data_IF_670348407676
#
_entry.id   IF_670348407676
#
_cell.length_a   1.000
_cell.length_b   1.000
_cell.length_c   1.000
_cell.angle_alpha   90.00
_cell.angle_beta   90.00
_cell.angle_gamma   90.00
#
_symmetry.space_group_name_H-M   'P 1'
#
loop_
_entity.id
_entity.type
_entity.pdbx_description
1 polymer ?
#
# COMPACT_ATOMS: atom_id res chain seq x y z
N UNK A 1 14.67 26.06 0.39
CA UNK A 1 15.07 25.36 1.94
C UNK A 1 13.74 24.37 2.24
N UNK A 2 13.71 23.22 2.60
CA UNK A 2 12.88 22.58 3.55
C UNK A 2 12.54 23.22 4.64
N UNK A 3 10.92 23.02 4.57
CA UNK A 3 10.81 23.74 6.15
C UNK A 3 11.35 22.94 7.35
N UNK A 4 11.01 23.90 8.95
CA UNK A 4 11.43 23.21 9.89
C UNK A 4 10.64 22.16 10.28
N UNK A 5 9.42 21.72 9.80
CA UNK A 5 8.94 20.63 10.10
C UNK A 5 9.49 19.64 9.29
N UNK A 6 9.32 19.95 8.01
CA UNK A 6 9.82 18.70 7.22
C UNK A 6 11.24 18.19 7.80
N UNK A 7 12.47 18.90 8.26
CA UNK A 7 13.69 18.99 8.73
C UNK A 7 13.11 17.87 10.03
N UNK A 8 12.59 18.24 10.99
CA UNK A 8 12.56 17.25 12.23
C UNK A 8 11.53 16.32 12.06
N UNK A 9 10.63 15.68 11.34
CA UNK A 9 10.57 14.49 10.69
C UNK A 9 11.53 14.09 9.71
N UNK A 10 12.21 14.69 9.56
CA UNK A 10 13.51 13.58 8.55
C UNK A 10 14.21 13.12 9.54
N UNK A 11 14.87 14.29 10.85
CA UNK A 11 15.92 13.81 12.04
C UNK A 11 15.12 12.97 13.44
N UNK A 12 13.40 12.19 13.08
CA UNK A 12 13.95 11.53 14.48
C UNK A 12 14.33 10.43 14.81
N UNK A 13 15.92 10.81 15.38
CA UNK A 13 16.53 9.81 16.22
C UNK A 13 15.40 8.83 16.86
N UNK A 14 15.84 7.47 16.79
CA UNK A 14 15.27 6.92 17.55
C UNK A 14 15.41 7.27 19.13
N UNK A 15 14.69 6.76 19.92
CA UNK A 15 14.67 7.46 21.17
C UNK A 15 15.42 6.56 21.86
N UNK A 16 16.67 7.34 22.62
CA UNK A 16 17.46 6.61 23.61
C UNK A 16 16.76 5.67 24.95
N UNK A 17 16.96 4.94 25.23
CA UNK A 17 16.58 3.52 26.17
C UNK A 17 16.67 4.22 28.07
N UNK A 18 17.62 5.18 28.29
CA UNK A 18 17.40 6.04 29.17
C UNK A 18 15.84 6.87 29.37
N UNK A 19 15.68 7.84 28.13
CA UNK A 19 14.75 8.59 27.88
C UNK A 19 13.44 7.78 27.55
N UNK A 20 13.11 6.51 27.41
CA UNK A 20 11.48 5.86 27.76
C UNK A 20 11.52 5.71 29.28
N UNK A 21 12.68 5.23 30.03
CA UNK A 21 12.17 5.41 31.60
C UNK A 21 11.90 6.49 32.09
N UNK A 22 12.52 7.54 31.46
CA UNK A 22 11.80 8.79 32.73
C UNK A 22 10.65 9.57 32.42
N UNK A 23 9.73 8.81 31.02
CA UNK A 23 8.54 9.57 30.70
C UNK A 23 7.60 8.19 30.22
N UNK A 24 7.02 7.80 30.82
CA UNK A 24 6.21 6.48 30.95
C UNK A 24 4.99 6.72 29.85
N UNK A 25 4.12 7.97 30.00
CA UNK A 25 3.64 8.22 29.15
C UNK A 25 3.61 8.87 27.98
N UNK A 26 4.71 8.97 27.19
CA UNK A 26 4.83 9.66 26.15
C UNK A 26 3.82 8.87 25.31
N UNK A 27 3.12 9.99 23.95
CA UNK A 27 2.32 9.47 23.44
C UNK A 27 3.33 8.61 22.10
N UNK A 28 4.89 8.42 22.16
CA UNK A 28 5.66 7.47 21.19
C UNK A 28 5.88 6.13 22.41
N UNK A 29 5.48 5.80 23.54
CA UNK A 29 6.13 4.97 24.65
C UNK A 29 4.70 3.79 25.15
N UNK A 30 3.46 4.14 23.88
CA UNK A 30 2.23 3.12 24.37
C UNK A 30 2.72 2.01 23.66
N UNK A 31 2.77 1.09 24.35
CA UNK A 31 2.86 -0.42 24.07
C UNK A 31 1.50 -0.74 23.00
N UNK A 32 2.12 -1.26 22.07
CA UNK A 32 1.12 -2.06 21.04
C UNK A 32 0.30 -2.62 21.65
N UNK A 33 -1.22 -2.50 22.36
CA UNK A 33 -1.84 -2.78 23.10
C UNK A 33 -2.28 -4.21 22.69
N UNK A 34 -2.26 -4.68 21.25
CA UNK A 34 -2.56 -5.90 20.92
C UNK A 34 -1.20 -6.83 20.08
N UNK A 35 -0.10 -6.98 20.77
CA UNK A 35 1.36 -7.11 19.93
C UNK A 35 1.01 -8.36 19.51
N UNK A 36 0.78 -9.98 20.04
CA UNK A 36 0.32 -10.72 19.16
C UNK A 36 -0.36 -11.00 18.13
N UNK A 37 -1.74 -10.41 18.25
CA UNK A 37 -2.51 -10.26 17.30
C UNK A 37 -2.23 -9.49 16.13
N UNK A 38 -1.69 -7.85 16.12
CA UNK A 38 -0.99 -7.62 15.31
C UNK A 38 0.02 -7.91 14.64
N UNK A 39 0.74 -8.84 15.14
CA UNK A 39 2.10 -9.36 14.55
C UNK A 39 1.56 -10.73 13.63
N UNK A 40 0.59 -11.79 14.26
CA UNK A 40 -0.28 -12.29 13.23
C UNK A 40 -1.26 -12.06 11.92
N UNK A 41 -1.49 -11.00 12.11
CA UNK A 41 -2.12 -9.67 10.96
C UNK A 41 -0.61 -9.44 10.00
N UNK A 42 0.03 -9.16 10.55
CA UNK A 42 1.16 -8.56 9.82
C UNK A 42 2.25 -9.78 8.93
N UNK A 43 1.87 -10.98 9.09
CA UNK A 43 2.22 -12.26 8.83
C UNK A 43 1.33 -12.76 7.80
N UNK A 44 -0.12 -12.55 7.96
CA UNK A 44 -1.13 -12.84 6.75
C UNK A 44 -0.66 -12.06 5.65
N UNK A 45 -0.60 -10.24 6.17
CA UNK A 45 0.14 -9.45 4.87
C UNK A 45 1.21 -9.85 4.21
N UNK A 46 2.06 -10.37 4.67
CA UNK A 46 3.34 -10.25 4.37
C UNK A 46 3.03 -11.88 3.31
N UNK A 47 2.35 -12.96 3.56
CA UNK A 47 1.80 -14.07 3.04
C UNK A 47 1.02 -13.69 2.03
N UNK A 48 0.31 -12.84 1.84
CA UNK A 48 -0.59 -12.15 0.56
C UNK A 48 0.71 -11.53 -0.60
N UNK A 49 0.94 -10.92 0.28
CA UNK A 49 2.06 -10.21 -0.18
C UNK A 49 3.21 -10.91 -1.57
N UNK A 50 3.48 -12.28 -1.21
CA UNK A 50 4.58 -13.65 -1.44
C UNK A 50 3.38 -14.32 -2.75
N UNK A 51 2.12 -14.33 -1.91
CA UNK A 51 1.41 -14.92 -3.06
C UNK A 51 0.60 -13.80 -4.24
N UNK A 52 0.80 -13.05 -3.96
CA UNK A 52 0.45 -11.37 -5.38
C UNK A 52 -1.09 -11.00 -4.81
N UNK A 53 -1.20 -11.63 -4.14
CA UNK A 53 -2.36 -11.51 -3.54
C UNK A 53 -3.23 -9.96 -3.13
N UNK A 54 -3.51 -9.17 -3.54
CA UNK A 54 -3.85 -7.92 -3.54
C UNK A 54 -5.22 -7.30 -2.12
N UNK A 55 -4.20 -6.63 -0.86
CA UNK A 55 -4.97 -6.51 0.09
C UNK A 55 -5.27 -5.33 0.56
N UNK A 56 -6.42 -5.33 0.72
CA UNK A 56 -7.40 -3.93 0.65
C UNK A 56 -7.66 -3.70 2.21
N UNK A 57 -7.98 -1.98 2.24
CA UNK A 57 -8.21 -2.04 3.86
C UNK A 57 -9.50 -2.74 4.41
N UNK A 58 -10.51 -3.13 3.56
CA UNK A 58 -11.50 -4.17 3.46
C UNK A 58 -10.91 -5.56 3.78
N UNK A 59 -10.82 -5.69 3.56
CA UNK A 59 -10.16 -7.52 3.28
C UNK A 59 -8.86 -7.47 4.74
N UNK A 60 -8.34 -6.45 5.10
CA UNK A 60 -7.58 -5.86 6.42
C UNK A 60 -8.39 -6.00 7.93
N UNK A 61 -9.56 -5.57 7.48
CA UNK A 61 -10.77 -5.79 8.44
C UNK A 61 -11.60 -6.96 8.71
N UNK A 62 -11.61 -7.44 7.94
CA UNK A 62 -12.34 -8.42 8.41
C UNK A 62 -11.77 -9.41 8.52
N UNK A 63 -10.50 -9.81 7.88
CA UNK A 63 -9.41 -10.53 8.21
C UNK A 63 -9.17 -10.39 10.19
N UNK A 64 -8.87 -9.20 10.09
CA UNK A 64 -8.91 -8.49 11.56
C UNK A 64 -9.69 -9.37 12.57
N UNK A 65 -11.29 -9.18 12.07
CA UNK A 65 -12.37 -9.15 12.91
C UNK A 65 -12.42 -11.25 12.61
N UNK A 66 -11.92 -11.85 11.99
CA UNK A 66 -11.95 -13.13 11.95
C UNK A 66 -11.05 -13.48 12.82
N UNK A 67 -10.35 -13.36 12.94
CA UNK A 67 -8.55 -13.82 14.24
C UNK A 67 -9.09 -13.09 15.54
N UNK A 68 -9.54 -12.21 15.62
CA UNK A 68 -9.73 -11.49 16.75
C UNK A 68 -10.46 -12.05 17.89
N UNK A 69 -11.27 -13.16 17.49
CA UNK A 69 -12.19 -14.22 18.56
C UNK A 69 -11.00 -15.07 19.22
N UNK A 70 -9.87 -15.49 19.06
CA UNK A 70 -8.27 -16.34 19.45
C UNK A 70 -8.44 -15.27 20.16
N UNK A 71 -8.31 -14.30 20.31
CA UNK A 71 -7.38 -13.04 21.33
C UNK A 71 -8.34 -12.32 22.39
N UNK A 72 -8.81 -13.04 23.41
CA UNK A 72 -9.78 -12.51 24.67
C UNK A 72 -9.21 -11.10 24.77
N UNK A 73 -8.12 -10.52 24.50
CA UNK A 73 -7.60 -9.35 25.04
C UNK A 73 -7.94 -8.00 23.84
N UNK A 74 -8.29 -8.62 22.42
CA UNK A 74 -8.99 -7.99 21.18
C UNK A 74 -10.68 -7.91 21.30
N UNK A 75 -11.15 -8.63 22.78
CA UNK A 75 -12.68 -8.46 22.33
C UNK A 75 -13.58 -7.38 22.83
N UNK A 76 -12.71 -5.61 23.06
CA UNK A 76 -13.31 -4.73 23.45
C UNK A 76 -12.89 -3.64 22.02
N UNK A 77 -11.93 -4.44 20.72
CA UNK A 77 -11.07 -3.41 19.89
C UNK A 77 -12.47 -3.42 18.66
N UNK A 78 -12.48 -2.14 18.33
CA UNK A 78 -13.11 -1.93 16.80
C UNK A 78 -12.23 -1.82 15.82
N UNK A 79 -12.24 -2.34 15.06
CA UNK A 79 -12.01 -2.01 13.45
C UNK A 79 -12.46 -0.76 12.82
N UNK A 80 -12.47 -0.05 13.37
CA UNK A 80 -12.10 1.52 13.09
C UNK A 80 -11.55 1.65 12.15
N UNK A 81 -11.75 2.82 11.49
CA UNK A 81 -11.00 3.26 10.27
C UNK A 81 -9.86 4.27 11.01
N UNK A 82 -10.13 4.59 12.23
CA UNK A 82 -8.94 5.17 13.23
C UNK A 82 -7.93 4.47 13.62
N UNK A 83 -8.59 2.71 14.05
CA UNK A 83 -7.72 2.04 14.18
C UNK A 83 -6.45 1.14 13.00
N UNK A 84 -7.16 1.14 11.79
CA UNK A 84 -6.60 0.28 10.78
C UNK A 84 -5.81 1.45 9.87
N UNK A 85 -6.01 2.91 10.46
CA UNK A 85 -4.59 3.80 10.13
C UNK A 85 -3.01 4.02 10.86
N UNK A 86 -3.80 3.74 12.14
CA UNK A 86 -2.84 4.11 13.68
C UNK A 86 -1.98 2.29 12.93
N UNK A 87 -2.59 1.15 12.58
CA UNK A 87 -2.21 -0.11 12.70
C UNK A 87 -1.04 -0.13 11.17
N UNK A 88 -1.66 0.29 9.90
CA UNK A 88 -0.74 0.70 8.97
C UNK A 88 0.39 1.45 8.87
N UNK A 89 0.38 3.05 9.85
CA UNK A 89 1.38 3.41 9.88
C UNK A 89 2.89 2.78 11.07
N UNK A 90 1.99 1.77 12.06
CA UNK A 90 3.00 1.38 12.92
C UNK A 90 3.39 0.05 11.63
N UNK A 91 2.84 -0.02 11.30
CA UNK A 91 4.04 -1.52 10.39
C UNK A 91 4.60 -1.24 9.24
N UNK A 92 4.12 0.27 9.03
CA UNK A 92 5.01 0.99 8.01
C UNK A 92 3.99 0.67 6.40
N UNK A 93 3.18 0.04 6.71
CA UNK A 93 2.33 -0.68 5.41
C UNK A 93 1.79 0.69 4.49
N UNK A 94 2.02 0.69 3.79
CA UNK A 94 1.13 1.65 2.85
C UNK A 94 0.13 1.51 1.78
N UNK A 95 -0.78 2.63 1.12
CA UNK A 95 -1.55 1.94 0.06
C UNK A 95 -0.76 2.28 -1.20
N UNK A 96 -0.18 1.21 -2.26
CA UNK A 96 0.21 1.45 -3.41
C UNK A 96 -0.86 1.03 -4.40
N UNK A 97 -0.60 1.65 -5.30
CA UNK A 97 -0.97 1.41 -6.78
C UNK A 97 -0.65 0.55 -7.47
N UNK A 98 -1.39 -0.93 -7.91
CA UNK A 98 -1.19 -1.67 -8.53
C UNK A 98 -1.66 -1.63 -9.90
N UNK A 99 -0.47 -1.74 -10.49
CA UNK A 99 -0.65 -1.56 -12.12
C UNK A 99 0.07 -3.14 -12.99
N UNK A 100 -1.08 -3.87 -13.03
CA UNK A 100 -1.28 -5.32 -13.68
C UNK A 100 -0.41 -5.24 -14.80
N UNK A 101 -1.13 -4.65 -15.80
CA UNK A 101 -0.59 -4.39 -17.40
C UNK A 101 0.32 -4.06 -17.60
N UNK A 102 0.87 -2.99 -17.19
CA UNK A 102 2.14 -1.86 -16.88
C UNK A 102 3.03 -2.43 -16.66
N UNK A 103 2.94 -2.84 -15.45
CA UNK A 103 4.46 -4.20 -15.00
C UNK A 103 5.37 -4.86 -15.53
N UNK A 104 4.21 -5.59 -16.79
CA UNK A 104 5.02 -6.57 -17.57
C UNK A 104 5.46 -6.14 -18.63
N UNK A 105 5.31 -4.85 -19.26
CA UNK A 105 5.37 -4.86 -20.76
C UNK A 105 7.46 -4.23 -20.30
N UNK A 106 7.85 -4.57 -21.39
CA UNK A 106 9.32 -4.39 -21.70
C UNK A 106 8.99 -2.80 -22.30
N UNK A 107 9.86 -2.06 -21.49
CA UNK A 107 10.29 -0.48 -22.15
C UNK A 107 10.61 -0.20 -23.44
N UNK A 108 11.59 -1.25 -23.89
CA UNK A 108 11.96 -1.29 -25.16
C UNK A 108 10.68 -1.42 -26.02
N UNK A 109 10.03 -2.41 -25.93
CA UNK A 109 9.09 -2.96 -26.92
C UNK A 109 7.97 -1.84 -26.45
N UNK A 110 7.80 -0.97 -25.84
CA UNK A 110 6.85 -0.28 -25.77
C UNK A 110 7.47 1.30 -26.91
N UNK A 111 8.92 1.60 -26.43
CA UNK A 111 9.29 2.15 -27.39
C UNK A 111 9.17 2.48 -29.06
N UNK A 112 9.67 0.98 -29.53
CA UNK A 112 9.63 0.26 -30.52
C UNK A 112 8.07 0.57 -31.11
N UNK A 113 6.88 0.11 -30.45
CA UNK A 113 5.98 0.10 -31.26
C UNK A 113 5.17 1.32 -31.03
N UNK A 114 5.33 2.71 -30.17
CA UNK A 114 5.15 3.56 -30.35
C UNK A 114 6.08 4.67 -31.84
N UNK A 115 7.08 3.75 -31.91
CA UNK A 115 7.87 4.56 -33.30
C UNK A 115 7.03 3.96 -34.33
N UNK A 116 7.25 2.75 -34.68
CA UNK A 116 6.07 1.85 -35.90
C UNK A 116 4.60 2.62 -35.84
N UNK A 117 3.71 2.58 -35.19
CA UNK A 117 2.71 3.61 -34.57
C UNK A 117 2.73 5.09 -35.39
N UNK A 118 3.71 5.82 -34.89
CA UNK A 118 4.47 6.86 -35.44
C UNK A 118 4.69 6.64 -36.69
N UNK A 119 5.04 6.04 -37.71
CA UNK A 119 5.66 6.18 -38.70
C UNK A 119 4.47 5.44 -39.45
N UNK A 120 3.51 4.37 -39.17
CA UNK A 120 1.95 3.62 -39.91
C UNK A 120 1.50 5.28 -40.34
N UNK A 121 1.01 5.83 -39.05
CA UNK A 121 -0.15 7.24 -39.16
C UNK A 121 0.63 8.35 -39.34
N UNK A 122 1.67 8.42 -40.05
CA UNK A 122 2.36 9.73 -40.56
C UNK A 122 2.17 10.35 -41.54
N UNK A 123 1.02 8.91 -42.63
CA UNK A 123 0.89 10.15 -43.76
C UNK A 123 -0.75 10.39 -43.34
N UNK A 124 -1.18 9.78 -42.68
CA UNK A 124 -3.09 10.45 -42.17
C UNK A 124 -2.77 12.06 -41.34
N UNK A 125 -3.69 12.75 -42.12
CA UNK A 125 -4.11 13.46 -41.22
C UNK A 125 -4.56 13.61 -39.60
N UNK A 126 -3.97 14.37 -38.91
CA UNK A 126 -4.49 14.18 -37.45
C UNK A 126 -5.86 13.81 -37.15
N UNK A 127 -7.07 14.81 -38.03
CA UNK A 127 -8.62 14.36 -37.56
C UNK A 127 -8.97 13.04 -38.39
N UNK A 128 -8.12 12.45 -38.95
CA UNK A 128 -8.45 11.01 -39.53
C UNK A 128 -7.56 10.14 -38.37
N UNK A 129 -6.98 10.42 -37.75
CA UNK A 129 -6.34 8.96 -36.63
C UNK A 129 -6.81 9.20 -35.00
N UNK A 130 -7.63 8.18 -35.19
CA UNK A 130 -8.98 7.72 -34.17
C UNK A 130 -8.08 6.71 -33.13
N UNK A 131 -7.63 6.75 -31.85
CA UNK A 131 -7.67 6.16 -30.84
C UNK A 131 -9.04 5.46 -30.77
N UNK A 132 -8.52 3.45 -30.89
CA UNK A 132 -9.13 2.89 -30.34
C UNK A 132 -9.07 2.17 -29.64
N UNK A 133 -9.46 2.49 -28.25
CA UNK A 133 -9.07 1.51 -27.16
C UNK A 133 -10.38 0.50 -26.62
N UNK A 134 -9.90 -1.13 -26.14
CA UNK A 134 -11.34 -1.47 -25.94
C UNK A 134 -11.71 -1.08 -24.67
N UNK A 135 -13.15 -0.82 -24.88
CA UNK A 135 -13.46 -0.41 -23.08
C UNK A 135 -14.13 -1.77 -22.60
N UNK A 136 -13.76 -2.13 -22.28
CA UNK A 136 -14.16 -3.89 -21.60
C UNK A 136 -14.98 -3.55 -20.38
N UNK A 137 -16.04 -4.03 -19.80
CA UNK A 137 -16.81 -3.69 -18.86
C UNK A 137 -16.15 -5.09 -18.07
N UNK A 138 -15.60 -4.51 -16.83
CA UNK A 138 -14.98 -5.64 -15.90
C UNK A 138 -16.55 -6.43 -14.86
N UNK A 139 -16.45 -6.94 -14.98
CA UNK A 139 -17.50 -7.48 -13.58
C UNK A 139 -16.65 -7.70 -12.38
N UNK A 140 -16.62 -7.47 -11.58
CA UNK A 140 -15.56 -7.42 -9.93
C UNK A 140 -13.89 -7.47 -10.61
N UNK A 141 -13.85 -6.37 -10.83
CA UNK A 141 -12.67 -5.92 -11.08
C UNK A 141 -11.88 -5.59 -10.14
N UNK A 142 -10.12 -6.09 -9.91
CA UNK A 142 -9.36 -6.16 -8.74
C UNK A 142 -9.05 -5.18 -8.11
N UNK A 143 -8.66 -4.70 -7.20
CA UNK A 143 -8.59 -3.63 -6.29
C UNK A 143 -7.18 -2.83 -6.94
N UNK A 144 -7.69 -1.70 -6.90
CA UNK A 144 -6.66 -0.64 -8.06
C UNK A 144 -5.07 0.00 -6.94
N UNK A 145 -5.34 -0.59 -5.63
CA UNK A 145 -4.60 -0.49 -4.37
C UNK A 145 -3.97 -1.49 -3.91
N UNK A 146 -3.48 -1.97 -3.12
CA UNK A 146 -2.99 -3.16 -1.98
C UNK A 146 -2.01 -2.29 -0.98
N UNK A 147 -2.41 -2.89 0.26
CA UNK A 147 -1.58 -2.26 1.09
C UNK A 147 0.03 -3.15 1.48
N UNK A 148 0.73 -2.67 0.94
CA UNK A 148 2.09 -3.14 1.02
C UNK A 148 3.22 -2.60 1.48
N UNK A 149 4.39 -3.27 1.96
CA UNK A 149 5.74 -2.43 2.52
C UNK A 149 6.62 -2.39 0.95
N UNK A 150 6.56 -3.13 0.78
CA UNK A 150 7.41 -2.56 -0.49
C UNK A 150 6.46 -1.93 -1.27
N UNK A 151 8.02 -1.24 -2.43
CA UNK A 151 7.34 0.46 -3.40
C UNK A 151 7.02 -0.94 -4.27
N UNK A 152 5.81 -1.00 -4.94
CA UNK A 152 5.50 -1.97 -6.40
C UNK A 152 5.84 -0.63 -7.08
N UNK A 153 6.88 -1.36 -8.15
CA UNK A 153 7.23 -0.60 -9.40
C UNK A 153 6.81 -0.40 -10.22
N UNK A 154 6.51 1.53 -10.16
CA UNK A 154 5.57 1.76 -11.16
C UNK A 154 6.16 2.93 -11.45
N UNK A 155 6.63 2.72 -12.87
CA UNK A 155 7.60 3.11 -13.77
C UNK A 155 8.44 3.81 -13.01
#
# INVERSE_FOLDING_TARGET
>A
MPSTAAMSRAFRKSIDEKTLKCRPNMKLLQPVTYADFETELVAWIDDCEEYGVQVTYGAIKEYAAKISAAYPKCAKLRFSQGWICKFLSRHNLRKRGVFVEAASIDENLVSSGRTDTQELTRSYSPQDVYNLDETAYFYCYEAKHTMSKKQIKGR
#
